data_IF_719506668985
#
_entry.id   IF_719506668985
#
_cell.length_a   1.000
_cell.length_b   1.000
_cell.length_c   1.000
_cell.angle_alpha   90.00
_cell.angle_beta   90.00
_cell.angle_gamma   90.00
#
_symmetry.space_group_name_H-M   'P 1'
#
loop_
_entity.id
_entity.type
_entity.pdbx_description
1 polymer ?
#
# COMPACT_ATOMS: atom_id res chain seq x y z
N UNK A 1 25.21 14.72 -26.63
CA UNK A 1 25.16 13.61 -25.91
C UNK A 1 23.99 14.07 -24.85
N UNK A 2 22.63 13.74 -24.89
CA UNK A 2 21.85 14.08 -23.91
C UNK A 2 21.93 12.87 -22.69
N UNK A 3 22.41 12.82 -21.66
CA UNK A 3 22.35 11.79 -20.82
C UNK A 3 21.49 11.45 -20.09
N UNK A 4 21.13 10.54 -20.51
CA UNK A 4 19.91 9.57 -20.38
C UNK A 4 20.40 9.63 -18.18
N UNK A 5 19.69 10.98 -17.77
CA UNK A 5 20.11 10.45 -16.44
C UNK A 5 19.03 9.34 -15.64
N UNK A 6 19.83 8.22 -14.63
CA UNK A 6 19.37 7.23 -14.57
C UNK A 6 18.06 7.26 -13.50
N UNK A 7 16.63 7.08 -13.66
CA UNK A 7 16.00 7.59 -12.64
C UNK A 7 16.40 7.10 -11.23
N UNK A 8 16.87 7.73 -10.33
CA UNK A 8 17.12 7.46 -8.85
C UNK A 8 15.65 6.82 -8.16
N UNK A 9 15.71 5.93 -7.00
CA UNK A 9 14.88 5.26 -6.40
C UNK A 9 14.96 5.84 -4.85
N UNK A 10 13.80 6.95 -4.41
CA UNK A 10 13.24 7.01 -3.45
C UNK A 10 12.98 6.38 -2.69
N UNK A 11 13.42 5.79 -1.54
CA UNK A 11 13.04 4.77 -0.63
C UNK A 11 12.60 5.28 1.12
N UNK A 12 11.56 5.00 1.32
CA UNK A 12 11.75 5.12 2.97
C UNK A 12 11.34 3.98 3.82
N UNK A 13 12.05 3.47 4.57
CA UNK A 13 11.28 2.21 5.87
C UNK A 13 11.07 2.94 7.19
N UNK A 14 9.97 2.33 7.72
CA UNK A 14 9.54 2.67 9.05
C UNK A 14 9.82 0.99 9.38
N UNK A 15 10.35 0.82 10.56
CA UNK A 15 10.06 -0.39 11.74
C UNK A 15 9.86 0.36 12.70
N UNK A 16 8.47 -0.65 13.53
CA UNK A 16 8.11 -0.20 14.73
C UNK A 16 7.92 -1.04 15.73
N UNK A 17 8.08 -1.26 16.68
CA UNK A 17 8.10 -2.21 18.04
C UNK A 17 7.16 -2.38 19.26
N UNK A 18 6.66 -2.66 19.62
CA UNK A 18 5.20 -2.80 20.64
C UNK A 18 4.82 -1.63 21.23
N UNK A 19 3.81 -0.11 20.91
CA UNK A 19 3.66 0.86 22.07
C UNK A 19 3.87 1.75 20.99
N UNK A 20 4.50 2.07 19.61
CA UNK A 20 4.91 2.95 18.48
C UNK A 20 3.63 3.11 17.79
N UNK A 21 4.05 4.25 17.14
CA UNK A 21 2.66 4.73 16.23
C UNK A 21 4.08 5.50 14.95
N UNK A 22 4.32 5.01 13.90
CA UNK A 22 4.85 5.28 12.84
C UNK A 22 4.41 5.34 11.21
N UNK A 23 5.38 6.14 10.40
CA UNK A 23 4.87 6.73 9.65
C UNK A 23 6.29 6.94 8.96
N UNK A 24 6.08 6.02 7.08
CA UNK A 24 7.03 5.98 6.32
C UNK A 24 6.12 6.62 5.20
N UNK A 25 7.31 7.44 5.12
CA UNK A 25 7.11 9.41 3.43
C UNK A 25 8.01 8.61 2.72
N UNK A 26 7.66 8.73 1.43
CA UNK A 26 8.56 9.14 0.03
C UNK A 26 7.98 10.02 -0.44
N UNK A 27 9.05 10.57 -1.43
CA UNK A 27 8.40 12.03 -2.08
C UNK A 27 9.82 12.04 -2.97
N UNK A 28 10.25 11.04 -4.09
CA UNK A 28 11.65 11.18 -5.21
C UNK A 28 10.81 12.89 -6.06
N UNK A 29 11.39 12.77 -7.34
CA UNK A 29 11.95 13.45 -8.17
C UNK A 29 11.63 12.91 -9.54
N UNK A 30 10.87 14.07 -10.30
CA UNK A 30 10.29 13.91 -11.67
C UNK A 30 11.61 12.86 -12.87
N UNK A 31 10.63 11.68 -12.75
CA UNK A 31 11.03 10.46 -13.83
C UNK A 31 12.07 9.37 -12.54
N UNK A 32 11.78 9.46 -11.06
CA UNK A 32 12.05 8.53 -10.20
C UNK A 32 11.31 7.33 -10.23
N UNK A 33 11.38 6.68 -8.91
CA UNK A 33 10.36 5.37 -8.40
C UNK A 33 10.64 5.91 -6.79
N UNK A 34 9.25 6.16 -6.21
CA UNK A 34 8.88 5.93 -5.18
C UNK A 34 8.57 5.21 -3.91
N UNK A 35 9.14 4.62 -3.30
CA UNK A 35 8.61 3.50 -2.42
C UNK A 35 8.95 3.87 -0.70
N UNK A 36 7.51 3.61 -0.23
CA UNK A 36 7.23 3.58 1.01
C UNK A 36 7.29 2.43 1.84
N UNK A 37 7.84 2.65 2.77
CA UNK A 37 7.59 0.69 3.72
C UNK A 37 6.79 1.05 5.38
N UNK A 38 6.63 0.17 5.81
CA UNK A 38 6.06 0.43 7.24
C UNK A 38 5.64 -0.91 7.23
N UNK A 39 7.00 -1.39 8.52
CA UNK A 39 6.41 -2.78 9.45
C UNK A 39 6.22 -2.58 10.50
N UNK A 40 5.11 -3.00 11.12
CA UNK A 40 4.81 -3.02 12.27
C UNK A 40 4.32 -4.24 13.02
N UNK A 41 4.64 -4.54 14.55
CA UNK A 41 4.77 -5.34 15.52
C UNK A 41 3.56 -5.11 16.32
N UNK A 42 2.52 -6.18 16.86
CA UNK A 42 1.88 -6.10 17.77
C UNK A 42 1.77 -4.78 18.58
N UNK A 43 0.05 -4.79 18.23
CA UNK A 43 -0.63 -3.34 19.26
C UNK A 43 -0.10 -2.05 18.72
N UNK A 44 0.13 -1.72 17.31
CA UNK A 44 0.60 -0.31 16.84
C UNK A 44 0.08 -0.32 15.64
N UNK A 45 0.14 1.32 15.46
CA UNK A 45 -0.34 1.72 14.15
C UNK A 45 0.47 2.29 13.01
N UNK A 46 0.72 0.97 11.88
CA UNK A 46 1.18 1.62 11.26
C UNK A 46 0.71 2.76 9.71
N UNK A 47 1.70 3.96 8.98
CA UNK A 47 0.72 4.45 7.62
C UNK A 47 1.95 4.55 6.91
N UNK A 48 2.43 4.37 5.86
CA UNK A 48 3.03 4.16 4.10
C UNK A 48 2.46 5.00 3.58
N UNK A 49 3.05 6.25 3.34
CA UNK A 49 2.31 7.16 1.87
C UNK A 49 3.17 7.11 1.35
N UNK A 50 3.04 7.37 -0.11
CA UNK A 50 4.10 7.93 -1.36
C UNK A 50 3.11 8.77 -2.31
N UNK A 51 3.85 10.10 -2.22
CA UNK A 51 3.83 11.27 -3.40
C UNK A 51 4.53 11.53 -4.58
N UNK A 52 4.19 11.72 -5.74
CA UNK A 52 5.26 11.67 -6.74
C UNK A 52 4.84 13.21 -7.97
N UNK A 53 5.57 13.58 -8.19
CA UNK A 53 5.42 14.85 -9.54
C UNK A 53 5.47 13.54 -11.13
N UNK A 54 4.85 14.07 -12.06
CA UNK A 54 4.78 13.34 -13.01
C UNK A 54 5.96 12.54 -14.00
N UNK A 55 5.30 11.41 -14.63
CA UNK A 55 5.55 10.37 -15.36
C UNK A 55 6.44 9.26 -14.58
N UNK A 56 6.17 9.25 -13.21
CA UNK A 56 6.49 8.21 -12.27
C UNK A 56 6.14 6.89 -12.19
N UNK A 57 6.59 6.37 -11.12
CA UNK A 57 6.09 4.63 -10.66
C UNK A 57 6.01 4.60 -8.98
N UNK A 58 4.99 4.39 -8.37
CA UNK A 58 4.52 4.39 -6.64
C UNK A 58 4.19 2.86 -5.81
N UNK A 59 5.09 2.90 -5.29
CA UNK A 59 4.11 1.42 -4.52
C UNK A 59 4.19 1.97 -2.98
N UNK A 60 3.44 2.15 -2.09
CA UNK A 60 3.04 2.45 -1.07
C UNK A 60 2.98 0.37 -0.19
N UNK A 61 3.60 0.33 0.86
CA UNK A 61 3.22 -0.99 1.46
C UNK A 61 3.30 -0.75 2.65
N UNK A 62 2.42 -1.53 3.20
CA UNK A 62 2.59 -1.43 4.94
C UNK A 62 1.96 -2.83 5.17
N UNK A 63 3.05 -3.56 6.07
CA UNK A 63 2.91 -4.80 6.66
C UNK A 63 2.95 -4.65 7.82
N UNK A 64 2.12 -6.03 8.49
CA UNK A 64 1.68 -5.66 10.03
C UNK A 64 1.20 -7.16 10.98
N UNK A 65 1.76 -7.93 12.39
CA UNK A 65 1.03 -8.47 12.97
C UNK A 65 0.44 -8.23 14.30
N UNK A 66 0.15 -9.11 15.25
CA UNK A 66 -1.14 -9.52 15.92
C UNK A 66 -1.57 -7.95 16.58
N UNK A 67 -3.11 -7.73 16.22
CA UNK A 67 -3.59 -6.52 17.15
C UNK A 67 -3.38 -5.11 16.60
N UNK A 68 -2.48 -5.49 15.56
CA UNK A 68 -2.33 -3.70 15.18
C UNK A 68 -3.41 -2.84 14.48
N UNK A 69 -3.42 -1.38 13.80
CA UNK A 69 -4.58 -0.91 12.52
C UNK A 69 -3.05 -0.17 11.27
N UNK A 70 -3.66 -0.43 10.25
CA UNK A 70 -2.77 0.48 9.48
C UNK A 70 -3.28 1.02 8.18
N UNK A 71 -2.58 1.83 7.49
CA UNK A 71 -3.09 2.42 5.97
C UNK A 71 -2.07 2.35 5.15
N UNK A 72 -2.25 1.95 3.86
CA UNK A 72 -1.36 2.22 2.70
C UNK A 72 -2.42 3.36 1.87
N UNK A 73 -1.23 4.02 1.61
CA UNK A 73 -1.55 5.53 0.39
C UNK A 73 -0.38 6.09 -0.32
N UNK A 74 -1.44 5.99 -1.85
CA UNK A 74 -0.51 6.21 -3.25
C UNK A 74 -1.32 7.42 -4.16
N UNK A 75 -0.38 8.31 -3.93
CA UNK A 75 -0.85 9.55 -4.50
C UNK A 75 0.24 10.43 -5.97
N UNK A 76 -0.49 10.02 -6.87
CA UNK A 76 0.92 10.58 -8.21
C UNK A 76 0.12 12.11 -8.51
N UNK A 77 0.61 12.62 -9.59
CA UNK A 77 0.42 13.62 -10.70
C UNK A 77 0.24 13.07 -11.96
N UNK A 78 0.12 13.48 -13.33
CA UNK A 78 -0.54 13.02 -14.47
C UNK A 78 0.62 11.91 -14.76
N UNK A 79 0.08 11.27 -15.71
CA UNK A 79 0.97 10.24 -16.22
C UNK A 79 1.37 8.90 -16.17
N UNK A 80 1.22 8.59 -14.97
CA UNK A 80 2.07 7.90 -13.54
C UNK A 80 1.10 6.15 -13.52
N UNK A 81 1.94 5.33 -12.85
CA UNK A 81 1.29 3.98 -11.84
C UNK A 81 1.46 4.28 -10.50
N UNK A 82 0.12 3.39 -9.93
CA UNK A 82 0.37 3.57 -8.54
C UNK A 82 -0.38 2.05 -8.09
N UNK A 83 0.23 1.73 -6.46
CA UNK A 83 0.01 0.69 -5.97
C UNK A 83 -0.39 1.05 -4.50
N UNK A 84 -0.99 1.04 -3.75
CA UNK A 84 -1.41 1.13 -2.44
C UNK A 84 -1.93 -0.42 -1.82
N UNK A 85 -1.01 -1.41 -0.84
CA UNK A 85 -1.23 -2.66 -0.32
C UNK A 85 -0.71 -2.45 0.84
N UNK A 86 -1.54 -2.84 2.04
CA UNK A 86 -1.41 -3.32 3.25
C UNK A 86 -1.96 -5.07 3.37
N UNK A 87 -1.13 -5.17 3.98
CA UNK A 87 -0.78 -7.26 3.93
C UNK A 87 -0.72 -6.72 6.01
N UNK A 88 -2.09 -7.43 6.42
CA UNK A 88 -2.03 -7.44 7.81
C UNK A 88 -2.17 -8.87 8.35
N UNK A 89 -1.40 -9.39 9.63
CA UNK A 89 -1.32 -11.09 9.74
C UNK A 89 -2.30 -11.80 10.85
N UNK A 90 -3.46 -11.73 10.67
CA UNK A 90 -4.48 -11.66 12.05
C UNK A 90 -5.28 -10.94 12.98
N UNK A 91 -6.75 -10.22 12.86
CA UNK A 91 -7.60 -9.67 13.66
C UNK A 91 -7.18 -8.42 13.51
N UNK A 92 -7.60 -7.47 12.53
CA UNK A 92 -7.26 -6.04 12.07
C UNK A 92 -7.74 -5.25 11.35
N UNK A 93 -7.87 -4.13 11.47
CA UNK A 93 -8.12 -3.29 9.99
C UNK A 93 -7.28 -2.81 9.62
N UNK A 94 -7.03 -3.19 7.54
CA UNK A 94 -6.38 -2.73 6.93
C UNK A 94 -6.85 -1.72 5.65
N UNK A 95 -6.22 -0.50 5.69
CA UNK A 95 -7.03 0.68 4.18
C UNK A 95 -5.95 0.37 3.23
N UNK A 96 -6.10 -0.35 2.32
CA UNK A 96 -5.33 0.48 0.69
C UNK A 96 -6.32 1.87 0.00
N UNK A 97 -5.58 3.10 0.05
CA UNK A 97 -6.04 4.23 -0.87
C UNK A 97 -4.91 4.62 -1.75
N UNK A 98 -5.62 4.50 -3.24
CA UNK A 98 -4.60 4.62 -4.07
C UNK A 98 -5.63 5.97 -5.09
N UNK A 99 -5.24 7.09 -5.55
CA UNK A 99 -5.55 7.50 -6.26
C UNK A 99 -4.90 8.36 -7.57
N UNK A 100 -5.62 8.34 -8.39
CA UNK A 100 -5.18 8.74 -10.09
C UNK A 100 -5.60 9.74 -10.50
N UNK A 101 -5.11 10.69 -10.99
CA UNK A 101 -5.95 12.02 -11.91
C UNK A 101 -5.85 11.92 -13.65
N UNK A 102 -5.18 12.57 -14.51
CA UNK A 102 -5.45 11.94 -15.75
C UNK A 102 -4.13 11.19 -16.55
N UNK A 103 -4.73 10.37 -17.30
CA UNK A 103 -3.43 9.56 -18.00
C UNK A 103 -2.98 8.31 -17.29
N UNK A 104 -3.07 8.24 -15.61
CA UNK A 104 -2.80 7.18 -15.21
C UNK A 104 -3.45 5.87 -14.60
N UNK A 105 -2.91 5.10 -14.08
CA UNK A 105 -3.54 3.93 -13.35
C UNK A 105 -3.34 3.40 -11.59
N UNK A 106 -4.81 3.22 -11.27
CA UNK A 106 -4.61 3.39 -9.51
C UNK A 106 -5.01 2.14 -9.35
N UNK A 107 -4.20 1.13 -8.33
CA UNK A 107 -4.51 -0.09 -7.78
C UNK A 107 -4.08 -0.22 -6.39
N UNK A 108 -5.25 0.05 -5.97
CA UNK A 108 -5.61 -0.66 -4.42
C UNK A 108 -6.10 -2.13 -4.27
N UNK A 109 -4.66 -2.58 -3.31
CA UNK A 109 -5.07 -3.97 -2.74
C UNK A 109 -4.94 -4.17 -1.11
N UNK A 110 -6.08 -4.84 -0.11
CA UNK A 110 -5.97 -5.76 1.02
C UNK A 110 -5.74 -6.90 0.86
N UNK A 111 -4.95 -6.94 1.93
CA UNK A 111 -4.88 -8.90 1.76
C UNK A 111 -5.92 -9.21 3.64
N UNK A 112 -6.43 -8.78 3.81
CA UNK A 112 -7.31 -9.54 5.26
C UNK A 112 -7.05 -10.95 5.63
N UNK A 113 -6.92 -11.18 7.13
CA UNK A 113 -6.96 -12.87 7.17
C UNK A 113 -8.19 -12.85 8.36
N UNK A 114 -8.27 -14.13 8.75
CA UNK A 114 -9.52 -14.65 9.52
C UNK A 114 -9.98 -13.87 10.62
N UNK A 115 -10.98 -12.77 10.71
CA UNK A 115 -11.39 -12.04 11.87
C UNK A 115 -11.20 -10.59 11.80
N UNK A 116 -11.01 -10.34 10.04
CA UNK A 116 -10.84 -8.87 10.03
C UNK A 116 -11.51 -7.73 9.13
N UNK A 117 -11.44 -6.41 8.47
CA UNK A 117 -11.57 -5.43 7.85
C UNK A 117 -10.67 -5.23 6.99
N UNK A 118 -10.87 -5.60 6.11
CA UNK A 118 -10.25 -4.89 4.58
C UNK A 118 -11.00 -3.97 3.95
N UNK A 119 -10.51 -2.96 3.62
CA UNK A 119 -11.10 -1.85 2.92
C UNK A 119 -9.97 -1.42 1.34
N UNK A 120 -10.38 -1.35 0.21
CA UNK A 120 -9.77 -1.25 -0.83
C UNK A 120 -10.19 -0.17 -1.33
N UNK A 121 -9.74 0.86 -1.82
CA UNK A 121 -10.41 2.25 -2.84
C UNK A 121 -9.24 2.66 -3.52
N UNK A 122 -9.75 3.18 -4.92
CA UNK A 122 -9.27 2.68 -6.24
C UNK A 122 -9.81 4.06 -6.48
N UNK A 123 -9.06 5.55 -6.58
CA UNK A 123 -9.99 6.73 -6.99
C UNK A 123 -9.36 6.96 -8.74
N UNK A 124 -10.20 7.18 -9.53
CA UNK A 124 -9.75 7.84 -11.15
C UNK A 124 -10.46 8.75 -11.06
N UNK A 125 -9.57 10.07 -11.82
CA UNK A 125 -10.65 10.74 -12.92
C UNK A 125 -11.72 10.08 -14.01
N UNK A 126 -12.48 10.46 -14.57
CA UNK A 126 -12.57 10.18 -16.05
C UNK A 126 -11.90 9.58 -17.16
N UNK A 127 -11.72 8.63 -17.59
CA UNK A 127 -11.18 8.15 -18.39
C UNK A 127 -9.70 6.97 -18.29
N UNK A 128 -10.10 6.76 -16.89
CA UNK A 128 -8.88 5.43 -16.46
C UNK A 128 -9.78 4.47 -15.84
N UNK A 129 -8.43 3.65 -15.78
CA UNK A 129 -8.80 2.11 -14.84
C UNK A 129 -8.24 2.50 -13.09
N UNK A 130 -9.27 2.33 -12.61
CA UNK A 130 -9.14 2.09 -11.04
C UNK A 130 -9.51 0.60 -10.74
N UNK A 131 -8.65 0.15 -9.94
CA UNK A 131 -8.66 -1.72 -9.56
C UNK A 131 -8.07 -1.47 -7.64
N UNK A 132 -9.73 -1.80 -7.43
CA UNK A 132 -9.94 -1.81 -5.74
C UNK A 132 -9.85 -3.37 -5.72
N UNK A 133 -9.10 -4.01 -4.89
CA UNK A 133 -9.68 -5.46 -4.32
C UNK A 133 -9.20 -5.75 -2.88
N UNK A 134 -10.36 -6.27 -2.09
CA UNK A 134 -9.77 -6.70 -0.60
C UNK A 134 -9.93 -8.28 -1.19
N UNK A 135 -8.79 -9.01 -0.52
CA UNK A 135 -8.88 -10.51 -0.75
C UNK A 135 -9.20 -10.57 0.86
N UNK A 136 -10.03 -11.69 1.12
CA UNK A 136 -10.07 -12.36 2.58
C UNK A 136 -9.38 -13.41 1.91
N UNK A 137 -8.14 -13.88 3.14
CA UNK A 137 -7.92 -15.34 3.02
C UNK A 137 -8.80 -16.36 4.40
N UNK A 138 -9.59 -17.05 3.38
CA UNK A 138 -10.20 -17.81 4.01
C UNK A 138 -9.49 -19.10 4.53
N UNK A 139 -8.78 -19.65 5.31
CA UNK A 139 -8.23 -20.32 5.59
C UNK A 139 -9.23 -21.46 6.03
N UNK A 140 -9.49 -22.57 4.83
CA UNK A 140 -10.53 -23.87 5.19
C UNK A 140 -10.31 -24.47 6.41
N UNK A 141 -10.87 -24.36 7.05
CA UNK A 141 -10.59 -25.31 8.69
C UNK A 141 -11.03 -26.67 7.77
N UNK A 142 -10.02 -27.93 7.80
CA UNK A 142 -10.15 -29.03 7.13
C UNK A 142 -10.98 -29.56 7.88
N UNK A 143 -12.61 -29.27 7.94
CA UNK A 143 -13.08 -31.00 8.39
C UNK A 143 -12.71 -31.96 8.10
N UNK A 144 -11.88 -32.76 8.74
CA UNK A 144 -11.87 -33.97 8.94
C UNK A 144 -13.07 -34.94 8.99
N UNK A 145 -13.56 -35.41 8.40
CA UNK A 145 -15.31 -36.44 8.90
C UNK A 145 -14.19 -37.67 9.57
N UNK A 146 -14.63 -37.40 10.80
CA UNK A 146 -14.39 -38.39 11.53
C UNK A 146 -15.35 -39.86 11.59
N UNK A 147 -14.65 -40.53 10.53
CA UNK A 147 -15.18 -42.26 10.76
C UNK A 147 -15.75 -42.95 12.21
#
# INVERSE_FOLDING_TARGET
>A
MQRLDAGEVGTATAALVAGEVGTARTVPEAGEVGIARTVTEAGEVGTATAALEAEEVEAATAVREAGEVGKATAVPEAGEVVKATPVPEAAYVATATAIAETGDMATARTVPEVGEVGTAMALSEAGKVGKARAEKHSQRRSQEPKR
#
